data_IF_398081693618
#
_entry.id   IF_398081693618
#
_cell.length_a   1.000
_cell.length_b   1.000
_cell.length_c   1.000
_cell.angle_alpha   90.00
_cell.angle_beta   90.00
_cell.angle_gamma   90.00
#
_symmetry.space_group_name_H-M   'P 1'
#
loop_
_entity.id
_entity.type
_entity.pdbx_description
1 polymer ?
#
# COMPACT_ATOMS: atom_id res chain seq x y z
N UNK A 1 -9.81 -19.85 24.75
CA UNK A 1 -9.04 -18.86 24.49
C UNK A 1 -8.83 -18.93 23.21
N UNK A 2 -8.50 -17.86 22.50
CA UNK A 2 -7.48 -18.22 20.81
C UNK A 2 -6.53 -18.67 21.24
N UNK A 3 -5.99 -19.87 20.48
CA UNK A 3 -5.03 -20.20 20.26
C UNK A 3 -4.00 -19.16 19.78
N UNK A 4 -4.18 -18.33 18.68
CA UNK A 4 -3.49 -17.58 18.38
C UNK A 4 -3.95 -16.25 17.56
N UNK A 5 -3.36 -14.66 18.24
CA UNK A 5 -4.02 -13.95 18.16
C UNK A 5 -2.92 -12.61 16.55
N UNK A 6 -3.75 -12.44 15.76
CA UNK A 6 -3.45 -11.91 14.37
C UNK A 6 -4.09 -10.37 14.27
N UNK A 7 -2.66 -9.84 14.49
CA UNK A 7 -2.94 -8.20 14.29
C UNK A 7 -3.14 -7.96 12.40
N UNK A 8 -3.89 -7.20 12.25
CA UNK A 8 -3.95 -7.09 10.29
C UNK A 8 -4.30 -5.55 10.09
N UNK A 9 -4.01 -4.59 8.73
CA UNK A 9 -4.69 -3.78 8.54
C UNK A 9 -4.82 -3.71 7.16
N UNK A 10 -5.31 -4.89 7.06
CA UNK A 10 -6.25 -5.53 6.07
C UNK A 10 -7.77 -5.39 6.15
N UNK A 11 -8.34 -5.54 5.36
CA UNK A 11 -9.69 -5.21 5.54
C UNK A 11 -10.53 -6.65 5.19
N UNK A 12 -11.28 -6.92 5.54
CA UNK A 12 -11.91 -8.79 5.84
C UNK A 12 -12.32 -9.43 5.09
N UNK A 13 -12.23 -9.02 3.41
CA UNK A 13 -12.58 -9.90 2.40
C UNK A 13 -11.02 -10.48 1.98
N UNK A 14 -9.78 -9.41 2.54
CA UNK A 14 -8.62 -9.73 2.19
C UNK A 14 -8.24 -11.17 3.39
N UNK A 15 -8.28 -10.66 4.66
CA UNK A 15 -7.90 -11.50 5.68
C UNK A 15 -8.66 -12.74 5.77
N UNK A 16 -10.10 -12.66 5.72
CA UNK A 16 -11.15 -13.43 6.29
C UNK A 16 -10.93 -15.12 5.68
N UNK A 17 -11.01 -15.12 4.19
CA UNK A 17 -10.92 -16.35 3.52
C UNK A 17 -9.62 -17.14 3.68
N UNK A 18 -8.00 -16.44 4.16
CA UNK A 18 -6.98 -17.06 4.63
C UNK A 18 -6.76 -17.38 6.03
N UNK A 19 -7.68 -16.97 6.91
CA UNK A 19 -7.87 -17.47 8.30
C UNK A 19 -8.75 -18.52 8.42
N UNK A 20 -10.01 -18.40 8.01
CA UNK A 20 -10.55 -19.58 7.50
C UNK A 20 -10.03 -20.72 7.22
N UNK A 21 -9.48 -20.97 6.07
CA UNK A 21 -8.81 -21.88 5.41
C UNK A 21 -7.42 -22.51 6.50
N UNK A 22 -6.81 -21.59 7.44
CA UNK A 22 -6.02 -21.92 8.54
C UNK A 22 -6.72 -22.50 9.32
N UNK A 23 -7.53 -22.09 10.17
CA UNK A 23 -7.93 -23.08 11.20
C UNK A 23 -8.70 -23.93 10.31
N UNK A 24 -9.65 -24.12 9.58
CA UNK A 24 -9.69 -25.93 8.81
C UNK A 24 -8.65 -26.69 8.33
N UNK A 25 -7.32 -25.96 8.46
CA UNK A 25 -6.07 -27.12 8.08
C UNK A 25 -5.21 -27.63 9.68
N UNK A 26 -5.65 -26.63 10.53
CA UNK A 26 -4.63 -26.41 11.46
C UNK A 26 -5.77 -27.04 12.77
N UNK A 27 -6.93 -26.29 12.91
CA UNK A 27 -8.02 -26.89 14.12
C UNK A 27 -7.29 -25.94 15.14
N UNK A 28 -6.81 -24.76 14.84
CA UNK A 28 -6.25 -23.43 15.73
C UNK A 28 -7.38 -22.04 15.34
N UNK A 29 -7.61 -21.61 16.44
CA UNK A 29 -8.63 -20.40 16.20
C UNK A 29 -8.24 -18.99 16.80
N UNK A 30 -8.07 -18.45 15.47
CA UNK A 30 -7.65 -17.16 15.03
C UNK A 30 -8.55 -15.97 15.93
N UNK A 31 -7.66 -14.84 16.62
CA UNK A 31 -8.35 -14.05 16.87
C UNK A 31 -7.88 -12.68 15.90
N UNK A 32 -8.41 -12.09 15.62
CA UNK A 32 -8.52 -10.91 14.51
C UNK A 32 -8.38 -9.75 15.48
N UNK A 33 -6.92 -8.85 15.43
CA UNK A 33 -7.40 -7.47 15.70
C UNK A 33 -7.10 -6.54 14.15
N UNK A 34 -7.96 -5.96 13.72
CA UNK A 34 -7.91 -4.97 13.13
C UNK A 34 -7.53 -3.51 13.55
N UNK A 35 -6.25 -2.85 12.46
CA UNK A 35 -6.10 -1.18 13.52
C UNK A 35 -5.04 -1.04 12.22
N UNK A 36 -4.97 0.57 12.33
CA UNK A 36 -3.86 1.07 11.22
C UNK A 36 -2.14 0.40 11.61
N UNK A 37 -1.81 0.39 10.51
CA UNK A 37 -0.08 0.51 10.97
C UNK A 37 0.45 1.44 12.06
N UNK A 38 0.26 2.68 12.20
CA UNK A 38 0.34 3.46 12.77
C UNK A 38 -0.40 3.05 15.01
N UNK A 39 -1.20 2.60 14.08
CA UNK A 39 -2.14 2.07 16.00
C UNK A 39 -0.79 0.84 15.99
N UNK A 40 -0.28 0.01 15.43
CA UNK A 40 0.52 -0.70 15.85
C UNK A 40 1.51 -0.47 16.20
N UNK A 41 2.28 0.73 15.24
CA UNK A 41 3.55 0.87 15.66
C UNK A 41 4.08 1.67 17.13
N UNK A 42 2.26 2.42 17.62
CA UNK A 42 2.43 3.20 18.65
C UNK A 42 2.19 2.35 19.64
N UNK A 43 1.65 0.85 19.23
CA UNK A 43 1.21 0.23 20.63
C UNK A 43 3.08 -0.93 20.83
N UNK A 44 3.70 -1.38 19.54
CA UNK A 44 4.64 -1.91 19.86
C UNK A 44 5.94 -0.99 20.94
N UNK A 45 5.34 0.06 20.43
CA UNK A 45 6.47 1.73 21.34
C UNK A 45 6.55 1.67 22.51
N UNK A 46 5.05 1.35 23.23
CA UNK A 46 4.45 1.29 24.44
C UNK A 46 4.71 0.11 25.40
N UNK A 47 6.02 0.25 26.27
CA UNK A 47 5.97 -1.09 27.63
C UNK A 47 5.33 -1.38 28.18
N UNK A 48 4.11 -0.78 28.91
CA UNK A 48 3.39 -0.96 29.63
C UNK A 48 1.86 -1.44 28.64
N UNK A 49 2.30 -1.36 27.42
CA UNK A 49 1.29 -2.19 27.14
C UNK A 49 1.38 -3.27 25.69
N UNK A 50 2.33 -3.82 25.74
CA UNK A 50 2.97 -4.47 24.99
C UNK A 50 1.48 -5.61 24.28
N UNK A 51 1.89 -5.70 22.97
CA UNK A 51 0.53 -6.58 22.54
C UNK A 51 1.03 -8.23 22.97
N UNK A 52 -0.18 -8.72 22.59
CA UNK A 52 -0.22 -10.49 22.77
C UNK A 52 -0.54 -10.66 21.38
N UNK A 53 -0.08 -10.18 20.65
CA UNK A 53 -0.08 -10.60 19.32
C UNK A 53 0.68 -11.86 18.86
N UNK A 54 0.61 -12.61 18.16
CA UNK A 54 1.51 -14.06 17.78
C UNK A 54 1.79 -13.92 16.39
N UNK A 55 1.08 -12.91 15.58
CA UNK A 55 1.24 -12.49 13.91
C UNK A 55 0.83 -11.11 13.68
N UNK A 56 1.76 -10.64 12.96
CA UNK A 56 1.36 -9.36 12.30
C UNK A 56 1.23 -9.04 10.66
N UNK A 57 -0.13 -9.41 10.02
CA UNK A 57 -0.41 -9.30 8.61
C UNK A 57 -0.68 -8.25 7.95
N UNK A 58 -0.18 -8.38 6.42
CA UNK A 58 -0.69 -7.32 5.67
C UNK A 58 -0.79 -5.96 5.97
N UNK A 59 0.76 -5.49 6.79
CA UNK A 59 1.05 -4.18 6.47
C UNK A 59 2.46 -3.94 5.98
N UNK A 60 2.50 -3.03 5.20
CA UNK A 60 4.06 -2.43 4.41
C UNK A 60 5.17 -2.90 4.80
N UNK A 61 5.69 -2.74 4.18
CA UNK A 61 7.53 -2.95 4.51
C UNK A 61 8.46 -1.88 4.67
N UNK A 62 7.62 -0.64 4.82
CA UNK A 62 8.33 0.42 5.56
C UNK A 62 8.04 0.33 6.95
N UNK A 63 6.56 -0.01 7.72
CA UNK A 63 6.32 -0.44 9.24
C UNK A 63 7.29 -1.36 9.58
N UNK A 64 7.11 -2.39 9.05
CA UNK A 64 7.86 -3.52 9.16
C UNK A 64 8.92 -3.79 9.65
N UNK A 65 9.96 -2.46 8.73
CA UNK A 65 11.48 -2.38 8.88
C UNK A 65 11.69 -1.59 9.99
N UNK A 66 10.33 -0.24 10.13
CA UNK A 66 10.91 0.41 11.38
C UNK A 66 10.84 -0.33 12.42
N UNK A 67 9.83 -1.27 12.71
CA UNK A 67 9.68 -1.91 13.97
C UNK A 67 10.07 -3.47 13.59
N UNK A 68 11.68 -3.40 13.08
CA UNK A 68 11.90 -4.59 12.94
C UNK A 68 12.87 -5.65 13.92
N UNK A 69 12.92 -4.82 15.40
CA UNK A 69 13.72 -4.97 16.24
C UNK A 69 12.42 -6.16 17.23
N UNK A 70 11.31 -5.92 16.89
CA UNK A 70 10.01 -6.77 17.50
C UNK A 70 9.85 -7.92 17.07
N UNK A 71 10.29 -8.49 15.17
CA UNK A 71 9.85 -9.18 14.64
C UNK A 71 10.94 -10.40 14.85
N UNK A 72 10.12 -11.46 15.34
CA UNK A 72 11.34 -13.54 15.59
C UNK A 72 11.67 -13.53 14.11
N UNK A 73 12.98 -14.18 13.90
CA UNK A 73 13.81 -14.19 12.77
C UNK A 73 13.05 -15.98 12.79
N UNK A 74 12.57 -15.81 11.24
CA UNK A 74 11.75 -17.14 11.31
C UNK A 74 12.24 -17.24 9.45
N UNK A 75 12.54 -18.38 8.78
CA UNK A 75 12.71 -18.13 7.44
C UNK A 75 11.50 -19.18 7.13
N UNK A 76 10.58 -18.83 6.16
CA UNK A 76 9.30 -19.58 5.70
C UNK A 76 9.91 -20.06 4.78
N UNK A 77 9.67 -21.54 4.75
CA UNK A 77 9.36 -22.73 3.64
C UNK A 77 9.06 -21.60 2.28
N UNK A 78 7.88 -20.92 2.59
CA UNK A 78 7.38 -20.27 1.01
C UNK A 78 8.50 -19.17 0.63
N UNK A 79 9.55 -18.98 1.38
CA UNK A 79 10.45 -18.23 1.08
C UNK A 79 11.07 -18.03 0.05
N UNK A 80 10.94 -19.08 -0.61
CA UNK A 80 11.63 -20.08 -1.76
C UNK A 80 11.01 -19.34 -3.12
N UNK A 81 9.78 -19.60 -2.71
CA UNK A 81 8.55 -18.76 -4.07
C UNK A 81 8.93 -17.48 -4.49
N UNK A 82 9.15 -16.77 -3.57
CA UNK A 82 9.37 -15.14 -3.24
C UNK A 82 10.67 -14.31 -3.98
N UNK A 83 9.92 -13.73 -5.34
CA UNK A 83 11.36 -12.89 -6.18
C UNK A 83 12.21 -11.98 -4.69
N UNK A 84 13.54 -12.53 -4.93
CA UNK A 84 14.55 -11.95 -4.51
C UNK A 84 14.60 -10.59 -4.25
N UNK A 85 14.19 -9.89 -4.97
CA UNK A 85 14.00 -8.19 -4.41
C UNK A 85 12.66 -7.67 -3.49
N UNK A 86 12.27 -9.24 -3.17
CA UNK A 86 10.81 -8.86 -2.35
C UNK A 86 10.77 -10.10 -0.56
N UNK A 87 12.48 -10.17 -0.84
CA UNK A 87 12.57 -11.11 0.44
C UNK A 87 13.40 -10.11 1.38
N UNK A 88 13.21 -10.40 2.78
CA UNK A 88 13.79 -9.97 3.90
C UNK A 88 15.41 -10.49 4.32
N UNK A 89 16.44 -10.02 3.91
CA UNK A 89 17.43 -10.42 4.41
C UNK A 89 18.18 -11.48 5.17
N UNK A 90 17.59 -10.50 6.73
CA UNK A 90 17.51 -11.66 8.22
C UNK A 90 16.30 -12.46 8.09
N UNK A 91 15.22 -12.26 7.35
CA UNK A 91 13.93 -13.16 7.29
C UNK A 91 12.94 -13.18 8.77
N UNK A 92 13.19 -11.63 9.24
CA UNK A 92 12.34 -11.12 10.08
C UNK A 92 10.20 -10.89 9.43
N UNK A 93 10.32 -11.06 8.48
CA UNK A 93 8.76 -10.82 8.04
C UNK A 93 9.24 -11.35 6.33
N UNK A 94 7.76 -11.96 5.76
CA UNK A 94 7.70 -12.85 4.58
C UNK A 94 7.07 -12.14 3.75
N UNK A 95 7.16 -10.98 3.27
CA UNK A 95 6.08 -11.30 1.64
C UNK A 95 5.40 -12.22 1.09
N UNK A 96 4.10 -11.44 1.10
CA UNK A 96 2.97 -12.50 0.90
C UNK A 96 2.16 -12.00 -0.62
N UNK A 97 2.34 -11.04 -0.66
CA UNK A 97 1.79 -10.27 -2.08
C UNK A 97 2.53 -9.02 -2.50
N UNK A 98 2.43 -8.22 -3.61
CA UNK A 98 2.79 -7.06 -3.90
C UNK A 98 1.67 -6.73 -4.68
N UNK A 99 1.59 -5.18 -4.49
CA UNK A 99 0.37 -4.31 -5.12
C UNK A 99 1.42 -3.09 -5.66
N UNK A 100 1.18 -2.93 -7.12
CA UNK A 100 1.99 -2.14 -7.93
C UNK A 100 0.68 -1.17 -8.03
N UNK A 101 1.52 0.05 -7.78
CA UNK A 101 0.65 1.18 -8.25
C UNK A 101 0.96 1.57 -9.83
N UNK A 102 -0.14 1.39 -10.48
CA UNK A 102 -0.37 1.64 -11.87
C UNK A 102 -0.90 2.99 -11.88
N UNK A 103 -0.94 3.44 -13.51
CA UNK A 103 -1.47 4.25 -14.27
C UNK A 103 -2.87 4.34 -14.72
N UNK A 104 -4.32 3.96 -13.94
CA UNK A 104 -5.65 3.75 -14.63
C UNK A 104 -5.95 5.07 -15.50
N UNK A 105 -6.73 4.70 -16.84
CA UNK A 105 -7.21 5.52 -17.56
C UNK A 105 -8.39 5.49 -18.08
N UNK A 106 -9.30 5.88 -18.60
CA UNK A 106 -10.41 6.08 -19.23
C UNK A 106 -10.51 6.05 -20.79
N UNK A 107 -11.02 4.82 -20.74
CA UNK A 107 -10.54 4.63 -23.01
C UNK A 107 -11.62 5.25 -23.57
N UNK A 108 -12.38 5.82 -23.16
CA UNK A 108 -13.39 6.80 -23.47
C UNK A 108 -13.16 8.25 -24.25
N UNK A 109 -11.82 8.95 -23.08
CA UNK A 109 -11.35 10.28 -22.99
C UNK A 109 -10.06 10.43 -22.95
N UNK A 110 -9.10 8.84 -23.10
CA UNK A 110 -7.59 9.14 -23.66
C UNK A 110 -7.15 8.24 -24.59
N UNK A 111 -6.78 8.26 -25.68
CA UNK A 111 -6.17 7.53 -26.96
C UNK A 111 -4.99 6.91 -26.56
N UNK A 112 -5.03 6.01 -27.02
CA UNK A 112 -3.61 4.71 -27.27
C UNK A 112 -2.47 5.92 -27.25
N UNK A 113 -2.42 7.03 -28.36
CA UNK A 113 -1.54 7.84 -28.74
C UNK A 113 -1.50 8.80 -27.97
N UNK A 114 -2.25 9.06 -26.43
CA UNK A 114 -2.01 9.89 -25.45
C UNK A 114 -1.79 9.58 -24.50
N UNK A 115 -1.37 8.15 -24.36
CA UNK A 115 -1.01 7.40 -22.88
C UNK A 115 0.25 8.10 -22.26
N UNK A 116 -0.12 8.18 -20.84
CA UNK A 116 1.16 8.41 -20.44
C UNK A 116 2.70 7.38 -20.26
N UNK A 117 3.56 7.26 -20.29
CA UNK A 117 4.68 6.67 -20.74
C UNK A 117 5.27 6.50 -19.24
N UNK A 118 4.47 6.62 -18.19
CA UNK A 118 5.12 6.42 -16.88
C UNK A 118 4.88 8.11 -16.10
N UNK A 119 5.05 7.84 -15.13
CA UNK A 119 5.08 8.74 -14.10
C UNK A 119 5.63 10.31 -14.32
N UNK A 120 6.42 10.27 -14.80
CA UNK A 120 7.20 11.67 -14.95
C UNK A 120 6.00 12.45 -16.80
N UNK A 121 5.26 11.63 -16.93
CA UNK A 121 4.47 12.16 -18.06
C UNK A 121 3.14 12.68 -17.05
N UNK A 122 3.55 12.31 -16.03
CA UNK A 122 2.08 13.11 -15.43
C UNK A 122 2.34 14.77 -15.27
N UNK A 123 3.49 15.30 -15.44
CA UNK A 123 3.91 16.42 -15.14
C UNK A 123 3.53 17.41 -16.63
N UNK A 124 3.24 16.70 -17.64
CA UNK A 124 3.23 16.77 -19.00
C UNK A 124 1.78 18.40 -18.42
N UNK A 125 1.55 19.79 -19.17
CA UNK A 125 0.51 20.46 -19.09
C UNK A 125 -0.93 20.09 -19.42
N UNK A 126 -1.25 19.08 -20.08
CA UNK A 126 -1.89 18.78 -20.93
C UNK A 126 -2.59 17.60 -20.19
N UNK A 127 -2.61 17.36 -18.96
CA UNK A 127 -3.16 16.45 -17.61
C UNK A 127 -3.89 17.36 -16.40
N UNK A 128 -3.30 18.85 -17.08
CA UNK A 128 -3.97 19.61 -15.63
C UNK A 128 -5.34 19.50 -15.35
N UNK A 129 -5.57 19.65 -13.87
CA UNK A 129 -7.21 19.18 -14.07
C UNK A 129 -7.91 17.74 -14.12
N UNK A 130 -7.03 16.78 -14.96
CA UNK A 130 -7.15 15.60 -15.43
C UNK A 130 -6.97 14.57 -14.49
N UNK A 131 -6.13 14.69 -13.14
CA UNK A 131 -5.36 13.21 -12.91
C UNK A 131 -6.40 13.35 -11.85
N UNK A 132 -6.70 11.99 -11.38
CA UNK A 132 -7.52 11.46 -9.77
C UNK A 132 -6.07 10.81 -8.84
N UNK A 133 -6.20 11.15 -7.83
CA UNK A 133 -4.73 10.98 -6.91
C UNK A 133 -5.48 11.03 -5.36
N UNK A 134 -5.43 10.47 -4.88
CA UNK A 134 -5.62 10.02 -3.55
C UNK A 134 -4.74 10.99 -2.57
N UNK A 135 -5.25 11.21 -1.26
CA UNK A 135 -4.17 12.19 -0.52
C UNK A 135 -3.28 10.91 0.39
N UNK A 136 -2.22 11.70 -0.21
CA UNK A 136 -1.11 10.96 0.60
C UNK A 136 -0.95 10.64 1.91
N UNK A 137 -1.77 11.67 2.74
CA UNK A 137 -1.78 11.41 4.40
C UNK A 137 -2.82 10.54 4.54
N UNK A 138 -3.64 10.14 3.69
CA UNK A 138 -4.51 8.99 3.94
C UNK A 138 -4.26 7.63 3.79
N UNK A 139 -3.09 7.08 2.98
CA UNK A 139 -2.43 6.28 2.54
C UNK A 139 -1.05 5.66 2.45
N UNK A 140 -0.15 4.69 3.28
CA UNK A 140 1.07 4.90 3.27
C UNK A 140 1.40 4.37 1.55
N UNK A 141 0.60 3.61 1.65
CA UNK A 141 1.38 3.56 -0.57
C UNK A 141 1.14 4.72 -1.13
N UNK A 142 0.45 5.88 -1.11
CA UNK A 142 0.31 7.02 -2.03
C UNK A 142 1.30 7.79 -1.59
N UNK A 143 1.36 7.82 -0.22
CA UNK A 143 2.90 8.25 0.48
C UNK A 143 4.25 7.62 -0.17
N UNK A 144 4.35 6.33 -0.17
CA UNK A 144 5.50 6.08 -0.53
C UNK A 144 5.85 5.68 -2.19
N UNK A 145 4.48 6.24 -2.93
CA UNK A 145 4.53 6.45 -4.33
C UNK A 145 5.10 7.61 -4.63
N UNK A 146 4.67 8.89 -4.09
CA UNK A 146 4.76 10.32 -4.01
C UNK A 146 6.25 9.91 -3.69
N UNK A 147 6.62 9.41 -2.30
CA UNK A 147 8.23 9.47 -2.35
C UNK A 147 9.40 9.12 -3.00
N UNK A 148 8.42 7.93 -3.99
CA UNK A 148 9.51 7.09 -4.74
C UNK A 148 10.11 8.19 -5.88
N UNK A 149 8.61 8.71 -6.50
CA UNK A 149 8.13 9.50 -7.85
C UNK A 149 9.76 10.77 -7.61
N UNK A 150 9.16 11.24 -5.98
CA UNK A 150 10.14 12.66 -6.08
C UNK A 150 11.25 11.93 -5.75
N UNK A 151 11.83 11.26 -5.52
CA UNK A 151 13.44 10.34 -5.24
C UNK A 151 13.78 9.98 -6.65
N UNK A 152 12.86 9.43 -7.55
CA UNK A 152 13.18 9.22 -8.88
C UNK A 152 13.61 10.12 -9.73
N UNK A 153 12.56 10.75 -9.74
CA UNK A 153 12.22 11.67 -10.66
C UNK A 153 12.84 13.58 -10.24
N UNK A 154 12.67 13.65 -9.64
CA UNK A 154 13.06 15.01 -8.35
C UNK A 154 14.49 15.54 -8.35
N UNK A 155 15.40 15.31 -9.36
CA UNK A 155 16.38 15.53 -9.21
C UNK A 155 16.80 16.74 -9.49
N UNK A 156 15.16 17.47 -10.14
CA UNK A 156 15.53 18.96 -9.90
C UNK A 156 14.85 19.84 -8.90
N UNK A 157 14.07 19.62 -8.15
CA UNK A 157 13.72 19.72 -7.30
C UNK A 157 11.88 20.21 -7.27
N UNK A 158 11.85 20.54 -8.71
CA UNK A 158 10.06 20.76 -8.83
C UNK A 158 9.13 19.70 -9.21
N UNK A 159 9.55 18.21 -9.52
CA UNK A 159 8.52 17.21 -9.65
C UNK A 159 7.32 17.33 -8.35
N UNK A 160 7.54 17.56 -7.33
CA UNK A 160 6.01 17.35 -6.48
C UNK A 160 5.22 18.42 -6.60
N UNK A 161 6.05 20.16 -6.62
CA UNK A 161 5.46 21.55 -7.13
C UNK A 161 4.46 21.22 -8.51
N UNK A 162 5.04 20.43 -9.87
CA UNK A 162 4.17 20.56 -10.93
C UNK A 162 3.59 19.46 -10.90
N UNK A 163 3.80 18.07 -10.11
CA UNK A 163 3.00 17.46 -9.92
C UNK A 163 1.10 17.99 -9.14
N UNK A 164 1.93 18.60 -8.23
CA UNK A 164 0.65 19.81 -7.08
C UNK A 164 0.01 20.65 -8.21
N UNK A 165 0.30 21.18 -9.26
CA UNK A 165 -0.22 22.19 -10.01
C UNK A 165 -1.10 21.17 -10.64
N UNK A 166 -0.35 20.30 -11.55
CA UNK A 166 -1.04 19.53 -12.15
C UNK A 166 -2.46 18.60 -12.08
N UNK A 167 -3.12 18.65 -10.84
CA UNK A 167 -3.82 17.88 -9.73
C UNK A 167 -4.70 18.89 -9.49
N UNK A 168 -4.58 20.47 -9.74
CA UNK A 168 -5.91 21.45 -9.48
C UNK A 168 -6.35 21.44 -8.41
N UNK A 169 -7.23 20.38 -8.91
CA UNK A 169 -8.68 20.62 -7.68
C UNK A 169 -8.28 19.56 -6.34
N UNK A 170 -6.75 19.20 -6.54
CA UNK A 170 -6.38 18.79 -5.12
C UNK A 170 -6.43 17.29 -4.89
N UNK A 171 -6.62 15.95 -4.01
CA UNK A 171 -6.52 15.13 -3.81
C UNK A 171 -7.76 14.43 -3.43
N UNK A 172 -8.18 13.08 -3.52
CA UNK A 172 -9.18 12.61 -3.28
C UNK A 172 -9.46 11.57 -1.85
N UNK A 173 -9.95 11.71 -1.58
CA UNK A 173 -10.30 11.12 0.11
C UNK A 173 -10.09 9.60 0.01
N UNK A 174 -10.40 8.72 -1.23
CA UNK A 174 -10.34 7.53 -1.23
C UNK A 174 -9.68 6.47 -2.72
N UNK A 175 -9.24 5.69 -2.74
CA UNK A 175 -8.82 5.04 -3.98
C UNK A 175 -10.41 4.34 -4.37
N UNK A 176 -11.33 4.46 -4.33
CA UNK A 176 -12.47 4.02 -4.34
C UNK A 176 -13.02 5.43 -5.46
N UNK A 177 -13.17 6.68 -4.71
CA UNK A 177 -13.15 7.83 -5.45
C UNK A 177 -12.27 8.33 -6.31
N UNK A 178 -10.91 7.83 -6.61
CA UNK A 178 -10.16 7.82 -7.74
C UNK A 178 -10.69 6.80 -8.84
N UNK A 179 -10.90 5.44 -8.45
CA UNK A 179 -11.31 4.39 -9.56
C UNK A 179 -12.86 5.41 -9.98
N UNK A 180 -13.76 5.44 -9.27
CA UNK A 180 -14.86 6.39 -9.43
C UNK A 180 -14.63 7.34 -10.42
N UNK A 181 -14.13 8.30 -10.15
CA UNK A 181 -13.99 9.84 -10.97
C UNK A 181 -13.26 9.15 -12.06
N UNK A 182 -12.27 8.53 -12.36
CA UNK A 182 -11.80 8.06 -13.73
C UNK A 182 -12.50 7.69 -14.61
N UNK A 183 -13.50 6.31 -13.70
CA UNK A 183 -14.41 5.91 -15.09
C UNK A 183 -15.56 6.48 -14.84
N UNK A 184 -16.42 7.11 -14.92
CA UNK A 184 -17.05 8.39 -15.19
C UNK A 184 -16.92 9.45 -15.71
N UNK A 185 -15.27 9.56 -15.74
CA UNK A 185 -14.92 10.73 -17.02
C UNK A 185 -14.36 12.13 -16.28
N UNK A 186 -14.70 12.23 -15.07
CA UNK A 186 -14.23 13.56 -14.24
C UNK A 186 -12.92 13.76 -14.43
N UNK A 187 -12.06 12.26 -14.32
CA UNK A 187 -10.78 12.73 -14.65
C UNK A 187 -10.26 11.28 -15.96
N UNK A 188 -8.83 12.37 -16.31
CA UNK A 188 -8.89 11.12 -17.46
C UNK A 188 -7.72 9.99 -17.55
N UNK A 189 -7.36 10.10 -16.33
CA UNK A 189 -5.88 9.00 -15.75
C UNK A 189 -6.20 9.05 -14.05
N UNK A 190 -5.57 8.16 -13.47
CA UNK A 190 -4.79 8.52 -12.09
C UNK A 190 -4.47 7.52 -11.51
N UNK A 191 -3.63 7.36 -10.48
CA UNK A 191 -3.13 6.41 -9.91
C UNK A 191 -4.01 5.48 -9.25
N UNK A 192 -3.79 4.19 -9.25
CA UNK A 192 -4.18 3.47 -8.18
C UNK A 192 -3.75 2.07 -8.29
N UNK A 193 -4.27 1.02 -7.40
CA UNK A 193 -4.12 -0.16 -7.34
C UNK A 193 -5.03 -1.63 -8.48
#
# INVERSE_FOLDING_TARGET
MPDLVLYTAQEEEIYEPIIKEFEERTNLMVKVERGSSEEMTGRLEDEEERPDWDVVFGVGIETLEQSKEHWQVYKSPEAAFITESFQCEDNRWTSFSALPLVIMYNTNVVTYRELPVGWNSLLEPRWKGRIAFMDPRRSDVYSAALVTAVHTWGKRGDYLEQFMENLEYGTLNSMQEVNAGILDGRYSLGVTM
#
